data_IF_896113288292
#
_entry.id   IF_896113288292
#
_cell.length_a   1.000
_cell.length_b   1.000
_cell.length_c   1.000
_cell.angle_alpha   90.00
_cell.angle_beta   90.00
_cell.angle_gamma   90.00
#
_symmetry.space_group_name_H-M   'P 1'
#
loop_
_entity.id
_entity.type
_entity.pdbx_description
1 polymer ?
#
# COMPACT_ATOMS: atom_id res chain seq x y z
N UNK A 1 -5.27 -10.61 2.76
CA UNK A 1 -4.93 -9.64 2.67
C UNK A 1 -3.01 -9.24 3.10
N UNK A 2 -2.86 -9.97 4.49
CA UNK A 2 -1.67 -9.81 4.81
C UNK A 2 -0.61 -9.54 4.00
N UNK A 3 -0.43 -10.40 3.02
CA UNK A 3 0.61 -10.65 1.58
C UNK A 3 0.68 -8.75 1.20
N UNK A 4 -0.78 -8.70 0.80
CA UNK A 4 -1.01 -7.45 0.07
C UNK A 4 -0.37 -5.80 0.80
N UNK A 5 -0.87 -6.17 2.23
CA UNK A 5 -0.38 -5.03 3.28
C UNK A 5 0.97 -5.03 3.54
N UNK A 6 1.84 -6.23 3.32
CA UNK A 6 3.29 -6.30 3.67
C UNK A 6 4.34 -5.99 2.25
N UNK A 7 3.82 -6.24 1.82
CA UNK A 7 3.91 -5.64 -0.17
C UNK A 7 4.33 -3.78 -0.44
N UNK A 8 2.82 -3.61 0.41
CA UNK A 8 3.04 -2.03 0.50
C UNK A 8 3.45 -1.15 1.03
N UNK A 9 3.89 -1.95 2.56
CA UNK A 9 4.60 -1.05 3.42
C UNK A 9 5.83 -1.05 2.77
N UNK A 10 6.56 -2.81 2.32
CA UNK A 10 7.53 -2.42 1.98
C UNK A 10 8.10 -1.66 0.29
N UNK A 11 7.39 -1.64 -0.59
CA UNK A 11 7.00 -0.49 -1.55
C UNK A 11 7.01 0.89 -0.80
N UNK A 12 6.73 1.46 0.27
CA UNK A 12 6.69 2.72 0.42
C UNK A 12 7.92 2.80 1.26
N UNK A 13 8.62 1.92 2.13
CA UNK A 13 10.04 2.20 2.52
C UNK A 13 10.86 2.15 1.48
N UNK A 14 10.73 1.23 0.26
CA UNK A 14 11.35 1.02 -0.85
C UNK A 14 11.82 2.37 -1.49
N UNK A 15 10.21 2.71 -1.77
CA UNK A 15 10.42 3.48 -2.87
C UNK A 15 10.38 5.45 -2.39
N UNK A 16 10.05 5.80 -1.01
CA UNK A 16 9.64 6.82 -0.52
C UNK A 16 10.17 7.08 0.87
N UNK A 17 11.22 5.82 0.87
CA UNK A 17 11.85 5.77 2.47
C UNK A 17 11.21 5.91 3.89
N UNK A 18 10.11 5.47 4.00
CA UNK A 18 8.71 5.93 5.09
C UNK A 18 9.40 4.88 5.71
N UNK A 19 9.65 5.06 7.01
CA UNK A 19 9.56 4.22 8.48
C UNK A 19 8.66 2.94 8.28
N UNK A 20 8.35 1.80 8.29
CA UNK A 20 8.06 0.53 8.28
C UNK A 20 6.39 1.12 9.48
N UNK A 21 6.95 1.54 10.24
CA UNK A 21 5.84 1.83 11.53
C UNK A 21 4.28 3.23 10.81
N UNK A 22 5.64 3.88 10.26
CA UNK A 22 4.92 5.46 9.64
C UNK A 22 4.02 4.63 8.45
N UNK A 23 4.55 3.99 7.23
CA UNK A 23 4.09 3.31 6.59
C UNK A 23 2.53 2.70 6.45
N UNK A 24 3.04 1.82 7.98
CA UNK A 24 1.70 1.13 7.97
C UNK A 24 0.39 1.72 8.79
N UNK A 25 1.03 2.63 9.60
CA UNK A 25 -0.13 3.68 9.87
C UNK A 25 -1.17 4.48 8.81
N UNK A 26 0.47 4.92 8.19
CA UNK A 26 -0.89 5.82 7.08
C UNK A 26 -1.73 4.70 5.93
N UNK A 27 -1.05 3.25 6.22
CA UNK A 27 -1.93 2.31 4.89
C UNK A 27 -3.10 2.21 5.77
N UNK A 28 -3.15 2.35 7.09
CA UNK A 28 -3.97 2.28 7.55
C UNK A 28 -5.59 3.21 7.56
N UNK A 29 -4.84 4.21 6.92
CA UNK A 29 -5.69 5.49 7.16
C UNK A 29 -6.15 6.14 6.10
N UNK A 30 -5.12 5.59 5.29
CA UNK A 30 -5.57 6.48 3.85
C UNK A 30 -6.06 5.54 2.59
N UNK A 31 -5.60 4.14 2.68
CA UNK A 31 -5.39 3.48 1.85
C UNK A 31 -6.54 2.29 1.60
N UNK A 32 -7.08 1.96 0.82
CA UNK A 32 -8.37 0.98 0.42
C UNK A 32 -7.78 -0.14 -0.19
N UNK A 33 -8.63 -1.29 0.85
CA UNK A 33 -7.98 -2.62 0.24
C UNK A 33 -9.23 -3.35 -0.48
N UNK A 34 -8.93 -3.34 -1.68
CA UNK A 34 -10.20 -4.11 -2.39
C UNK A 34 -9.75 -5.70 -2.84
N UNK A 35 -10.60 -6.56 -2.65
CA UNK A 35 -10.57 -7.83 -3.48
C UNK A 35 -10.92 -7.57 -5.13
N UNK A 36 -10.27 -8.23 -5.40
CA UNK A 36 -9.80 -7.99 -6.89
C UNK A 36 -10.74 -10.07 -7.21
N UNK A 37 -10.64 -11.01 -6.70
CA UNK A 37 -11.14 -11.89 -6.88
C UNK A 37 -11.13 -13.44 -5.44
N UNK A 38 -12.11 -13.64 -5.77
CA UNK A 38 -12.23 -14.91 -5.11
C UNK A 38 -13.39 -16.21 -5.63
N UNK A 39 -12.71 -16.00 -6.41
CA UNK A 39 -13.13 -17.36 -7.48
C UNK A 39 -12.35 -18.73 -7.90
N UNK A 40 -11.04 -17.98 -7.66
CA UNK A 40 -9.79 -19.22 -7.92
C UNK A 40 -9.08 -19.74 -6.49
N UNK A 41 -8.61 -20.64 -6.50
CA UNK A 41 -7.55 -21.70 -5.63
C UNK A 41 -7.00 -20.36 -4.81
N UNK A 42 -6.79 -19.22 -5.61
CA UNK A 42 -5.80 -17.82 -5.03
C UNK A 42 -6.62 -16.62 -4.88
N UNK A 43 -6.65 -16.15 -3.60
CA UNK A 43 -7.25 -15.41 -3.02
C UNK A 43 -6.55 -13.92 -3.80
N UNK A 44 -7.04 -12.70 -4.31
CA UNK A 44 -6.94 -11.46 -4.91
C UNK A 44 -7.10 -10.54 -4.18
N UNK A 45 -5.99 -9.81 -3.54
CA UNK A 45 -6.66 -8.15 -2.69
C UNK A 45 -5.40 -7.31 -3.42
N UNK A 46 -5.98 -6.30 -3.37
CA UNK A 46 -4.89 -5.24 -4.13
C UNK A 46 -5.16 -3.86 -3.03
N UNK A 47 -4.01 -2.90 -3.10
CA UNK A 47 -4.38 -1.95 -1.86
C UNK A 47 -3.89 -0.52 -3.22
N UNK A 48 -4.90 0.36 -3.07
CA UNK A 48 -4.95 1.68 -3.61
C UNK A 48 -4.58 2.13 -2.87
N UNK A 49 -3.24 3.16 -3.59
CA UNK A 49 -2.45 4.13 -2.38
C UNK A 49 -2.62 5.34 -3.29
N UNK A 50 -3.05 6.27 -3.11
CA UNK A 50 -3.49 7.95 -3.72
C UNK A 50 -2.67 8.37 -4.09
N UNK A 51 -1.95 8.90 -5.44
CA UNK A 51 -0.68 9.89 -6.02
C UNK A 51 -0.87 11.03 -5.19
N UNK A 52 -1.62 11.58 -4.63
CA UNK A 52 -2.11 13.32 -4.30
C UNK A 52 -1.12 12.95 -3.02
N UNK A 53 -1.42 12.47 -2.40
CA UNK A 53 -0.48 11.94 -0.89
C UNK A 53 0.92 12.24 -0.82
N UNK A 54 1.76 11.62 -2.18
CA UNK A 54 3.10 12.08 -2.60
C UNK A 54 3.38 12.94 -3.47
N UNK A 55 2.30 13.57 -3.67
CA UNK A 55 2.58 15.11 -4.43
C UNK A 55 4.29 15.85 -4.04
N UNK A 56 4.23 15.40 -2.55
CA UNK A 56 5.59 16.16 -2.40
C UNK A 56 7.08 15.67 -2.40
N UNK A 57 6.93 14.20 -3.05
CA UNK A 57 7.74 13.34 -3.62
C UNK A 57 8.48 13.56 -4.87
N UNK A 58 7.31 14.15 -5.69
CA UNK A 58 7.50 14.10 -7.02
C UNK A 58 8.88 15.22 -7.42
N UNK A 59 8.62 15.86 -6.57
CA UNK A 59 9.73 17.72 -6.86
C UNK A 59 10.85 17.30 -7.03
N UNK A 60 12.11 16.00 -6.75
CA UNK A 60 12.81 15.61 -6.80
C UNK A 60 13.45 15.64 -8.34
#
# INVERSE_FOLDING_TARGET
MKKSTREAIRFLNQEYGIDEATAYAYLSAATDFEVSQVVDKTKGIHAKIRKADFKEFESK
#
